data_IF_609175895740
#
_entry.id   IF_609175895740
#
_cell.length_a   1.000
_cell.length_b   1.000
_cell.length_c   1.000
_cell.angle_alpha   90.00
_cell.angle_beta   90.00
_cell.angle_gamma   90.00
#
_symmetry.space_group_name_H-M   'P 1'
#
loop_
_entity.id
_entity.type
_entity.pdbx_description
1 polymer ?
#
# COMPACT_ATOMS: atom_id res chain seq x y z
N UNK A 1 -28.43 17.05 18.65
CA UNK A 1 -27.31 15.63 17.79
C UNK A 1 -26.51 16.05 17.25
N UNK A 2 -24.90 15.67 17.27
CA UNK A 2 -24.27 16.09 15.90
C UNK A 2 -24.14 15.87 14.50
N UNK A 3 -23.38 16.51 13.79
CA UNK A 3 -22.77 15.98 12.63
C UNK A 3 -22.38 14.75 12.45
N UNK A 4 -23.08 13.76 11.33
CA UNK A 4 -21.93 12.45 11.06
C UNK A 4 -21.30 12.16 10.25
N UNK A 5 -20.05 12.26 10.08
CA UNK A 5 -19.31 11.47 9.27
C UNK A 5 -19.13 10.54 8.85
N UNK A 6 -18.78 10.29 7.87
CA UNK A 6 -18.26 8.61 7.48
C UNK A 6 -17.29 8.73 6.62
N UNK A 7 -16.03 8.32 6.84
CA UNK A 7 -15.03 7.81 6.06
C UNK A 7 -14.93 6.71 5.01
N UNK A 8 -15.07 6.62 3.75
CA UNK A 8 -15.27 5.45 2.97
C UNK A 8 -14.04 5.07 2.93
N UNK A 9 -13.52 3.69 3.36
CA UNK A 9 -12.36 2.96 3.14
C UNK A 9 -12.27 1.89 1.50
N UNK A 10 -13.34 2.48 0.89
CA UNK A 10 -12.79 1.61 -0.37
C UNK A 10 -13.14 2.44 -2.29
N UNK A 11 -12.49 1.84 -2.93
CA UNK A 11 -12.13 3.32 -4.29
C UNK A 11 -14.33 2.91 -4.58
N UNK A 12 -14.43 1.86 -4.58
CA UNK A 12 -16.46 2.25 -4.94
C UNK A 12 -16.67 1.97 -3.32
N UNK A 13 -18.13 2.19 -3.55
CA UNK A 13 -18.98 1.60 -2.33
C UNK A 13 -20.36 1.36 -2.37
N UNK A 14 -20.52 0.18 -2.11
CA UNK A 14 -21.96 -0.60 -2.15
C UNK A 14 -22.84 0.38 -1.37
N UNK A 15 -24.31 0.19 -2.90
CA UNK A 15 -25.55 0.71 -1.76
C UNK A 15 -26.11 0.47 -0.52
N UNK A 16 -25.58 -1.02 0.60
CA UNK A 16 -25.99 -1.52 1.41
C UNK A 16 -25.23 0.26 2.29
N UNK A 17 -23.95 0.62 1.86
CA UNK A 17 -23.48 1.86 2.55
C UNK A 17 -24.19 3.05 3.07
N UNK A 18 -25.27 3.47 1.70
CA UNK A 18 -26.16 3.87 2.17
C UNK A 18 -27.14 4.09 2.45
N UNK A 19 -28.24 5.08 3.39
CA UNK A 19 -29.41 4.54 3.98
C UNK A 19 -30.41 4.25 3.32
N UNK A 20 -31.58 3.44 4.19
CA UNK A 20 -32.60 3.31 3.28
C UNK A 20 -33.45 4.76 2.98
N UNK A 21 -33.88 5.83 3.52
CA UNK A 21 -34.13 7.12 3.65
C UNK A 21 -32.78 8.20 3.22
N UNK A 22 -32.14 7.98 1.96
CA UNK A 22 -31.18 8.75 1.50
C UNK A 22 -31.49 10.24 1.66
N UNK A 23 -32.28 10.61 0.71
CA UNK A 23 -32.96 11.67 1.17
C UNK A 23 -32.72 12.94 2.34
N UNK A 24 -33.23 11.75 3.43
CA UNK A 24 -33.30 12.37 4.85
C UNK A 24 -31.93 11.97 5.84
N UNK A 25 -30.63 11.42 4.83
CA UNK A 25 -29.80 11.37 5.32
C UNK A 25 -29.17 12.63 5.80
N UNK A 26 -28.60 12.35 7.49
CA UNK A 26 -27.55 13.09 8.12
C UNK A 26 -26.27 13.41 7.99
N UNK A 27 -25.86 11.67 7.48
CA UNK A 27 -24.16 11.48 6.84
C UNK A 27 -23.96 12.55 6.30
N UNK A 28 -22.89 12.71 6.52
CA UNK A 28 -21.42 13.29 5.82
C UNK A 28 -20.75 12.51 5.42
N UNK A 29 -20.89 11.68 3.84
CA UNK A 29 -19.43 10.86 3.42
C UNK A 29 -18.18 11.66 3.18
N UNK A 30 -17.54 11.19 3.66
CA UNK A 30 -15.87 11.65 3.37
C UNK A 30 -15.57 10.52 2.04
N UNK A 31 -15.44 10.74 0.89
CA UNK A 31 -14.97 10.34 -0.49
C UNK A 31 -13.89 10.04 -0.38
N UNK A 32 -13.09 9.03 -0.93
CA UNK A 32 -11.90 8.88 -1.11
C UNK A 32 -11.40 8.88 -2.93
N UNK A 33 -12.52 8.33 -3.76
CA UNK A 33 -12.47 8.64 -5.06
C UNK A 33 -13.53 8.95 -5.67
N UNK A 34 -13.70 9.81 -6.71
CA UNK A 34 -14.92 10.17 -8.02
C UNK A 34 -15.68 9.43 -7.61
N UNK A 35 -15.26 7.98 -7.91
CA UNK A 35 -15.98 6.99 -8.25
C UNK A 35 -17.39 6.66 -6.97
N UNK A 36 -16.73 6.99 -5.58
CA UNK A 36 -17.45 6.78 -4.54
C UNK A 36 -18.80 7.78 -4.41
N UNK A 37 -18.05 8.95 -4.78
CA UNK A 37 -18.79 10.53 -4.90
C UNK A 37 -20.40 9.83 -5.85
N UNK A 38 -19.75 9.66 -6.96
CA UNK A 38 -20.91 9.06 -8.44
C UNK A 38 -21.92 8.19 -7.65
N UNK A 39 -21.50 7.34 -7.08
CA UNK A 39 -22.06 5.79 -6.53
C UNK A 39 -23.57 6.59 -5.14
N UNK A 40 -22.74 7.30 -4.54
CA UNK A 40 -23.25 7.76 -3.55
C UNK A 40 -24.74 8.85 -4.50
N UNK A 41 -24.75 9.58 -5.10
CA UNK A 41 -25.11 10.38 -5.55
C UNK A 41 -26.09 9.09 -6.99
N UNK A 42 -25.78 8.34 -7.36
CA UNK A 42 -26.85 7.35 -7.81
C UNK A 42 -27.76 7.03 -6.68
N UNK A 43 -26.95 6.25 -5.29
CA UNK A 43 -28.10 5.90 -3.92
C UNK A 43 -28.94 7.26 -3.75
N UNK A 44 -28.70 8.27 -4.17
CA UNK A 44 -29.73 9.38 -3.88
C UNK A 44 -29.45 10.25 -2.62
N UNK A 45 -28.52 10.25 -1.80
CA UNK A 45 -27.45 10.90 -1.23
C UNK A 45 -27.61 12.38 -1.38
N UNK A 46 -28.10 13.16 -1.05
CA UNK A 46 -27.56 14.88 -1.11
C UNK A 46 -26.41 15.06 -1.11
N UNK A 47 -25.88 16.33 -2.48
CA UNK A 47 -24.65 16.33 -3.05
C UNK A 47 -23.67 17.27 -2.10
N UNK A 48 -24.36 17.84 -0.84
CA UNK A 48 -24.22 18.75 -0.18
C UNK A 48 -23.49 17.93 1.31
N UNK A 49 -24.22 16.45 1.37
CA UNK A 49 -23.34 15.50 2.03
C UNK A 49 -22.31 14.47 1.35
N UNK A 50 -21.74 14.95 0.76
CA UNK A 50 -20.85 14.39 0.09
C UNK A 50 -19.80 15.16 -0.33
N UNK A 51 -18.60 14.71 0.31
CA UNK A 51 -17.27 15.68 0.37
C UNK A 51 -16.28 14.73 -0.94
N UNK A 52 -15.49 15.20 -1.85
CA UNK A 52 -14.26 14.12 -2.36
C UNK A 52 -13.27 14.93 -1.78
N UNK A 53 -12.63 13.70 -0.77
CA UNK A 53 -11.45 14.13 0.46
C UNK A 53 -10.30 13.54 -0.04
N UNK A 54 -10.24 12.09 -0.45
CA UNK A 54 -9.35 11.59 -0.81
C UNK A 54 -9.03 10.52 0.51
N UNK A 55 -8.06 9.38 0.23
CA UNK A 55 -8.17 8.51 1.43
C UNK A 55 -7.45 9.35 2.87
N UNK A 56 -7.33 9.11 3.89
CA UNK A 56 -6.10 9.57 5.00
C UNK A 56 -5.33 8.97 5.30
N UNK A 57 -3.97 9.11 4.37
CA UNK A 57 -2.98 8.39 4.55
C UNK A 57 -2.09 9.02 5.91
N UNK A 58 -0.84 8.38 6.14
CA UNK A 58 -0.36 8.72 7.24
C UNK A 58 0.65 9.94 6.64
N UNK A 59 0.68 11.01 7.54
CA UNK A 59 1.31 11.92 7.52
C UNK A 59 3.25 12.10 7.96
N UNK A 60 3.42 11.17 8.49
CA UNK A 60 4.65 11.03 8.91
C UNK A 60 5.76 10.34 7.63
N UNK A 61 4.68 9.95 6.54
CA UNK A 61 5.42 9.16 5.22
C UNK A 61 4.99 9.90 4.54
N UNK A 62 4.56 11.24 4.12
CA UNK A 62 4.15 12.31 3.32
C UNK A 62 5.38 14.03 3.84
N UNK A 63 5.16 13.88 4.89
CA UNK A 63 5.86 14.72 5.39
C UNK A 63 5.40 16.24 5.00
N UNK A 64 6.09 17.29 5.46
CA UNK A 64 5.34 18.76 4.78
C UNK A 64 6.16 19.31 3.09
N UNK A 65 5.13 19.77 2.43
CA UNK A 65 5.00 19.61 1.14
C UNK A 65 5.76 18.11 0.57
N UNK A 66 5.63 17.20 0.89
CA UNK A 66 5.53 15.78 0.60
C UNK A 66 7.31 15.73 0.41
N UNK A 67 8.21 16.08 1.23
CA UNK A 67 9.59 15.72 1.27
C UNK A 67 10.16 14.97 1.70
N UNK A 68 9.47 13.99 2.81
CA UNK A 68 9.80 12.47 3.04
C UNK A 68 8.93 11.80 1.87
N UNK A 69 8.02 12.15 1.18
CA UNK A 69 7.23 11.11 0.07
C UNK A 69 8.47 10.91 -1.05
N UNK A 70 8.61 12.17 -1.41
CA UNK A 70 9.70 12.32 -2.76
C UNK A 70 10.97 11.62 -2.05
N UNK A 71 11.48 11.75 -1.16
CA UNK A 71 12.73 11.19 -0.99
C UNK A 71 12.64 9.85 -0.84
N UNK A 72 11.87 9.29 0.02
CA UNK A 72 11.29 7.75 -0.40
C UNK A 72 10.98 7.12 -1.59
N UNK A 73 10.30 7.49 -2.37
CA UNK A 73 10.15 7.32 -3.69
C UNK A 73 11.47 6.88 -4.61
N UNK A 74 12.24 8.35 -4.32
CA UNK A 74 13.50 8.41 -5.00
C UNK A 74 14.17 7.04 -4.06
N UNK A 75 14.54 7.14 -3.26
CA UNK A 75 15.33 5.56 -2.35
C UNK A 75 14.55 4.46 -3.15
N UNK A 76 13.42 4.01 -3.02
CA UNK A 76 12.72 3.07 -3.79
C UNK A 76 12.97 2.98 -5.06
N UNK A 77 12.68 3.79 -6.58
CA UNK A 77 12.99 3.80 -7.67
C UNK A 77 14.35 3.12 -7.92
N UNK A 78 15.26 3.57 -7.04
CA UNK A 78 16.74 3.30 -7.30
C UNK A 78 16.97 1.73 -7.11
N UNK A 79 15.94 0.69 -6.38
CA UNK A 79 15.88 -0.72 -6.05
C UNK A 79 15.18 -1.47 -7.42
N UNK A 80 14.05 -0.16 -7.76
CA UNK A 80 13.11 -1.49 -8.33
C UNK A 80 13.11 -1.27 -10.01
N UNK A 81 14.68 -0.80 -9.55
CA UNK A 81 15.02 -0.65 -11.32
C UNK A 81 16.73 -1.21 -11.81
N UNK A 82 16.27 -2.38 -10.83
CA UNK A 82 17.82 -2.69 -11.06
C UNK A 82 18.48 -2.59 -12.21
N UNK A 83 17.50 -2.73 -13.75
CA UNK A 83 18.53 -2.90 -15.06
C UNK A 83 18.60 -1.54 -15.95
N UNK A 84 17.81 -0.56 -15.23
CA UNK A 84 17.49 0.91 -15.92
C UNK A 84 16.88 1.26 -16.72
N UNK A 85 15.90 -0.23 -17.32
CA UNK A 85 14.82 0.20 -17.98
C UNK A 85 13.52 1.37 -17.91
N UNK A 86 13.07 1.10 -16.92
CA UNK A 86 12.21 2.30 -16.67
C UNK A 86 13.23 3.60 -16.74
N UNK A 87 14.08 3.87 -15.92
CA UNK A 87 14.53 5.11 -15.99
C UNK A 87 15.34 5.56 -17.73
N UNK A 88 15.50 4.54 -18.13
CA UNK A 88 15.45 5.16 -19.82
C UNK A 88 13.91 5.34 -20.14
N UNK A 89 13.04 5.02 -20.20
CA UNK A 89 12.16 5.37 -20.40
C UNK A 89 11.13 6.29 -19.76
N UNK A 90 10.92 6.60 -18.77
CA UNK A 90 10.55 8.03 -17.92
C UNK A 90 11.16 8.65 -16.84
N UNK A 91 12.92 8.39 -17.24
CA UNK A 91 13.70 9.56 -16.51
C UNK A 91 13.31 11.01 -16.66
N UNK A 92 12.89 11.62 -17.96
CA UNK A 92 12.43 12.99 -18.10
C UNK A 92 11.24 13.22 -16.92
N UNK A 93 10.20 12.39 -17.35
CA UNK A 93 8.80 12.80 -16.75
C UNK A 93 9.38 12.69 -14.85
N UNK A 94 10.14 11.69 -14.52
CA UNK A 94 10.60 12.06 -13.08
C UNK A 94 11.16 13.12 -12.60
N UNK A 95 11.92 13.75 -13.54
CA UNK A 95 12.43 14.79 -12.86
C UNK A 95 11.80 16.05 -13.01
N UNK A 96 10.50 15.94 -13.90
CA UNK A 96 9.37 16.80 -14.11
C UNK A 96 8.50 16.94 -12.59
N UNK A 97 8.21 16.07 -12.37
CA UNK A 97 7.12 15.47 -11.16
C UNK A 97 7.80 15.22 -9.46
N UNK A 98 8.64 14.62 -9.66
CA UNK A 98 9.84 14.79 -8.20
C UNK A 98 10.93 15.40 -8.43
N UNK A 99 11.10 16.49 -9.32
CA UNK A 99 11.72 17.32 -9.20
C UNK A 99 13.18 16.57 -9.52
N UNK A 100 14.91 17.35 -9.92
CA UNK A 100 16.15 16.43 -9.64
C UNK A 100 16.39 15.81 -9.27
N UNK A 101 17.19 14.47 -9.45
CA UNK A 101 17.56 13.61 -8.78
C UNK A 101 18.18 13.85 -7.56
N UNK A 102 17.31 13.95 -6.49
CA UNK A 102 19.13 13.51 -5.39
C UNK A 102 20.40 13.36 -5.70
N UNK A 103 21.43 14.36 -5.76
CA UNK A 103 22.93 14.01 -6.11
C UNK A 103 23.49 13.00 -4.81
N UNK A 104 22.94 12.53 -3.64
CA UNK A 104 23.23 11.54 -2.85
C UNK A 104 21.55 10.68 -2.58
N UNK A 105 21.19 9.44 -2.92
CA UNK A 105 20.45 8.72 -2.83
C UNK A 105 21.57 7.80 -1.73
N UNK A 106 21.49 8.00 0.16
CA UNK A 106 22.10 7.10 0.90
C UNK A 106 21.52 6.12 1.10
N UNK A 107 21.42 4.89 0.55
CA UNK A 107 20.84 3.58 0.62
C UNK A 107 21.90 2.63 0.65
N UNK A 108 22.53 2.06 1.90
CA UNK A 108 23.55 1.07 1.85
C UNK A 108 23.02 -0.31 1.81
N UNK A 109 21.67 -0.41 1.88
CA UNK A 109 20.28 -1.31 1.27
C UNK A 109 20.54 -1.49 0.16
N UNK A 110 21.23 -2.30 -0.72
CA UNK A 110 20.34 -2.49 -1.91
C UNK A 110 19.11 -3.62 -2.03
N UNK A 111 19.26 -4.40 -1.22
CA UNK A 111 17.31 -5.16 -1.59
C UNK A 111 16.48 -4.37 -1.69
N UNK A 112 15.88 -5.07 -2.35
CA UNK A 112 13.62 -4.63 -2.73
C UNK A 112 13.51 -5.03 -1.48
N UNK A 113 12.61 -4.16 -0.72
CA UNK A 113 12.10 -4.71 0.96
C UNK A 113 10.53 -5.17 -0.07
N UNK A 114 10.28 -6.34 0.55
CA UNK A 114 8.68 -6.34 0.17
C UNK A 114 7.98 -6.50 1.24
N UNK A 115 6.97 -6.09 1.72
CA UNK A 115 6.59 -5.81 2.97
C UNK A 115 5.03 -6.61 2.16
N UNK A 116 4.51 -7.84 2.97
CA UNK A 116 3.75 -8.63 3.06
C UNK A 116 2.43 -8.48 4.23
N UNK A 117 1.97 -7.29 3.99
CA UNK A 117 0.97 -7.45 4.92
C UNK A 117 -0.79 -8.15 5.07
N UNK A 118 -0.40 -8.99 5.85
CA UNK A 118 -2.14 -9.85 6.23
C UNK A 118 -3.10 -8.85 6.70
N UNK A 119 -3.96 -8.77 5.78
CA UNK A 119 -5.52 -8.25 6.61
C UNK A 119 -6.07 -8.53 7.78
N UNK A 120 -7.25 -8.29 8.27
CA UNK A 120 -7.47 -9.07 9.60
C UNK A 120 -7.91 -10.00 9.62
N UNK A 121 -7.96 -10.95 11.01
CA UNK A 121 -7.92 -12.03 11.26
C UNK A 121 -7.36 -13.05 10.77
N UNK A 122 -5.87 -12.86 10.47
CA UNK A 122 -4.66 -13.38 9.87
C UNK A 122 -5.45 -14.43 7.85
N UNK A 123 -6.21 -14.11 7.92
CA UNK A 123 -6.30 -14.25 6.61
C UNK A 123 -5.17 -13.95 5.17
N UNK A 124 -5.13 -14.86 4.75
CA UNK A 124 -3.55 -15.42 4.11
C UNK A 124 -2.45 -15.39 4.41
N UNK A 125 -2.30 -15.69 5.92
CA UNK A 125 -1.04 -16.67 6.41
C UNK A 125 -0.33 -17.52 5.54
N UNK A 126 -0.80 -18.19 4.90
CA UNK A 126 -0.71 -19.31 4.37
C UNK A 126 0.43 -18.95 2.94
N UNK A 127 0.04 -17.91 2.27
CA UNK A 127 0.10 -17.25 1.44
C UNK A 127 1.65 -16.74 1.50
N UNK A 128 1.65 -15.90 2.80
CA UNK A 128 3.04 -15.21 3.23
C UNK A 128 3.89 -16.55 3.10
N UNK A 129 3.23 -17.47 4.42
CA UNK A 129 4.91 -18.43 4.25
C UNK A 129 5.08 -19.71 3.14
N UNK A 130 4.11 -19.39 2.20
CA UNK A 130 4.66 -19.92 0.73
C UNK A 130 5.37 -18.48 -0.40
N UNK A 131 5.29 -17.77 0.17
CA UNK A 131 5.93 -16.29 -0.78
C UNK A 131 6.91 -16.74 0.00
N UNK A 132 7.19 -16.39 1.44
CA UNK A 132 8.46 -16.74 2.51
C UNK A 132 9.26 -17.03 1.66
N UNK A 133 9.18 -18.72 1.33
CA UNK A 133 9.46 -20.21 1.21
C UNK A 133 10.11 -20.05 -0.25
N UNK A 134 9.36 -19.24 -1.18
CA UNK A 134 10.05 -19.00 -2.56
C UNK A 134 10.67 -18.00 -2.80
N UNK A 135 10.92 -17.60 -1.94
CA UNK A 135 12.13 -15.71 -1.53
C UNK A 135 13.04 -16.54 -1.04
N UNK A 136 13.38 -17.71 -0.31
CA UNK A 136 14.26 -18.16 0.86
C UNK A 136 16.08 -17.73 0.03
N UNK A 137 15.87 -17.89 -0.92
CA UNK A 137 16.98 -17.69 -1.73
C UNK A 137 17.49 -16.37 -2.11
N UNK A 138 16.98 -15.74 -2.42
CA UNK A 138 16.87 -14.44 -2.83
C UNK A 138 17.06 -13.50 -1.40
N UNK A 139 16.04 -13.82 -0.13
CA UNK A 139 16.50 -13.62 1.17
C UNK A 139 18.26 -13.57 1.43
N UNK A 140 18.84 -15.04 1.54
CA UNK A 140 19.82 -15.44 2.13
C UNK A 140 20.72 -14.50 1.11
N UNK A 141 21.05 -14.38 -0.10
CA UNK A 141 21.66 -13.53 -0.87
C UNK A 141 21.88 -12.13 -0.97
N UNK A 142 20.78 -11.48 -0.05
CA UNK A 142 20.40 -10.05 -0.14
C UNK A 142 19.90 -9.85 -1.29
N UNK A 143 18.92 -10.08 -2.18
CA UNK A 143 18.51 -9.46 -2.92
C UNK A 143 17.13 -8.93 -2.67
N UNK A 144 16.89 -9.88 -1.62
CA UNK A 144 15.22 -9.03 -1.47
C UNK A 144 15.11 -9.48 0.29
N UNK A 145 14.54 -8.63 0.68
CA UNK A 145 14.31 -8.27 2.46
C UNK A 145 12.88 -8.53 2.34
N UNK A 146 12.09 -9.23 3.55
CA UNK A 146 10.89 -9.35 3.86
C UNK A 146 10.27 -8.42 5.38
N UNK A 147 9.33 -7.41 5.00
CA UNK A 147 8.55 -7.03 6.29
C UNK A 147 7.19 -8.13 6.41
N UNK A 148 6.96 -8.71 7.45
CA UNK A 148 6.01 -10.02 7.47
C UNK A 148 5.08 -8.82 8.62
N UNK A 149 3.51 -8.60 8.21
CA UNK A 149 2.87 -7.70 9.17
C UNK A 149 1.89 -8.97 9.96
N UNK A 150 2.17 -8.59 10.93
CA UNK A 150 1.29 -9.64 12.01
C UNK A 150 0.38 -8.88 12.71
N UNK A 151 0.42 -7.50 12.73
CA UNK A 151 -0.22 -6.34 13.89
C UNK A 151 -0.63 -6.26 15.06
N UNK A 152 -1.41 -6.78 16.02
CA UNK A 152 -1.60 -7.07 17.73
C UNK A 152 -1.76 -8.40 17.62
N UNK A 153 -1.62 -9.10 16.57
CA UNK A 153 -2.29 -10.56 16.57
C UNK A 153 -1.02 -11.31 16.85
N UNK A 154 -1.07 -11.99 18.16
CA UNK A 154 0.42 -12.19 18.73
C UNK A 154 0.48 -14.16 18.14
N UNK A 155 -0.78 -14.27 17.82
CA UNK A 155 -1.20 -16.13 17.09
C UNK A 155 -0.31 -15.84 15.43
N UNK A 156 -0.27 -14.87 15.11
CA UNK A 156 0.04 -14.35 13.48
C UNK A 156 1.80 -14.32 13.80
N UNK A 157 2.14 -13.80 14.69
CA UNK A 157 3.38 -13.12 14.71
C UNK A 157 4.06 -15.12 15.03
N UNK A 158 3.84 -15.67 15.78
CA UNK A 158 4.53 -17.22 16.60
C UNK A 158 4.13 -17.76 15.01
N UNK A 159 3.14 -18.13 14.47
CA UNK A 159 3.13 -18.37 13.14
C UNK A 159 4.31 -18.09 12.29
N UNK A 160 4.87 -17.09 11.84
CA UNK A 160 5.98 -16.26 11.06
C UNK A 160 7.36 -16.90 11.76
N UNK A 161 7.45 -16.53 12.65
CA UNK A 161 8.85 -16.78 13.73
C UNK A 161 9.07 -18.64 13.47
N UNK A 162 8.08 -19.28 13.64
CA UNK A 162 7.72 -20.99 13.46
C UNK A 162 8.36 -20.89 11.59
N UNK A 163 7.27 -20.77 10.86
CA UNK A 163 7.90 -20.82 9.59
C UNK A 163 9.31 -20.26 9.35
N UNK A 164 9.93 -19.23 9.59
CA UNK A 164 11.10 -18.99 9.63
C UNK A 164 12.13 -19.48 9.86
N UNK A 165 12.06 -20.48 11.20
CA UNK A 165 12.75 -20.97 11.83
C UNK A 165 12.90 -22.34 11.04
N UNK A 166 11.74 -22.73 10.56
CA UNK A 166 11.62 -24.46 9.50
C UNK A 166 12.41 -24.28 8.16
N UNK A 167 12.58 -23.08 7.75
CA UNK A 167 13.06 -22.20 6.38
C UNK A 167 14.41 -22.46 6.27
N UNK A 168 15.27 -22.49 7.78
CA UNK A 168 16.35 -22.37 8.24
C UNK A 168 16.52 -20.32 8.10
N UNK A 169 15.78 -19.69 7.91
CA UNK A 169 15.71 -18.13 7.62
C UNK A 169 15.94 -17.23 9.10
N UNK A 170 16.54 -18.08 10.31
CA UNK A 170 16.64 -17.44 11.61
C UNK A 170 17.66 -16.82 11.60
N UNK A 171 18.60 -17.09 10.75
CA UNK A 171 19.86 -16.05 11.01
C UNK A 171 19.32 -14.44 10.07
N UNK A 172 18.36 -14.30 9.39
CA UNK A 172 18.26 -13.29 8.67
C UNK A 172 17.70 -12.11 9.51
N UNK A 173 16.18 -12.93 10.81
CA UNK A 173 15.76 -12.47 11.50
C UNK A 173 16.41 -11.01 11.91
N UNK A 174 15.86 -9.57 11.98
CA UNK A 174 16.65 -8.21 12.06
C UNK A 174 17.47 -7.89 10.59
N UNK A 175 17.62 -8.47 9.51
CA UNK A 175 18.52 -8.41 8.67
C UNK A 175 18.20 -8.06 7.66
N UNK A 176 17.45 -9.19 6.91
CA UNK A 176 16.87 -9.55 5.89
C UNK A 176 15.24 -9.94 5.72
N UNK A 177 14.82 -9.98 6.87
CA UNK A 177 13.24 -10.61 7.52
C UNK A 177 13.09 -9.47 9.05
N UNK A 178 11.97 -8.56 9.13
CA UNK A 178 11.26 -7.97 9.72
C UNK A 178 10.07 -8.81 10.40
N UNK A 179 9.63 -9.11 11.12
CA UNK A 179 8.06 -8.92 11.82
C UNK A 179 8.00 -7.66 12.59
N UNK A 180 6.39 -6.99 11.87
CA UNK A 180 5.96 -5.68 12.27
C UNK A 180 4.73 -6.32 12.95
N UNK A 181 4.98 -5.98 14.32
CA UNK A 181 3.89 -6.55 15.65
C UNK A 181 4.00 -5.58 16.61
N UNK A 182 2.90 -5.09 17.51
CA UNK A 182 2.89 -4.18 18.71
C UNK A 182 2.15 -5.03 19.61
N UNK A 183 1.85 -4.60 20.58
CA UNK A 183 0.98 -4.92 21.72
C UNK A 183 -0.25 -4.12 21.33
N UNK A 184 0.14 -2.47 21.14
CA UNK A 184 -1.61 -1.73 21.07
C UNK A 184 -1.67 -1.21 19.74
N UNK A 185 -2.76 -1.13 19.21
CA UNK A 185 -3.18 -0.45 17.86
C UNK A 185 -2.11 1.31 17.33
N UNK A 186 -2.22 1.66 18.35
CA UNK A 186 -1.27 3.05 18.42
C UNK A 186 0.02 2.76 17.95
N UNK A 187 0.75 1.95 19.33
CA UNK A 187 1.95 1.36 18.35
C UNK A 187 1.98 0.59 17.52
N UNK A 188 1.44 -0.21 16.94
CA UNK A 188 1.20 -0.89 15.68
C UNK A 188 0.94 0.21 14.48
N UNK A 189 0.29 1.11 14.35
CA UNK A 189 0.23 1.85 13.07
C UNK A 189 1.52 2.95 13.04
N UNK A 190 1.94 3.22 14.44
CA UNK A 190 3.59 3.68 14.50
C UNK A 190 4.36 2.81 13.79
N UNK A 191 4.59 1.60 14.16
CA UNK A 191 5.39 0.56 13.49
C UNK A 191 5.76 0.56 12.20
N UNK A 192 4.49 -0.21 11.95
CA UNK A 192 3.63 0.11 10.29
C UNK A 192 4.08 1.25 9.02
N UNK A 193 3.70 2.57 9.83
CA UNK A 193 3.83 3.49 9.10
C UNK A 193 5.51 3.76 8.81
N UNK A 194 5.91 3.33 9.88
CA UNK A 194 7.43 3.83 10.11
C UNK A 194 8.21 2.62 9.16
N UNK A 195 7.80 1.17 8.84
CA UNK A 195 8.36 0.29 7.98
C UNK A 195 7.80 0.44 6.86
N UNK A 196 6.54 1.27 6.24
CA UNK A 196 6.43 1.75 5.16
C UNK A 196 7.55 2.44 4.35
N UNK A 197 7.67 3.21 5.18
CA UNK A 197 9.56 4.43 4.94
C UNK A 197 10.34 3.62 4.10
N UNK A 198 10.29 2.70 4.50
CA UNK A 198 11.57 1.57 4.03
C UNK A 198 11.43 0.47 3.06
N UNK A 199 9.49 0.38 3.00
CA UNK A 199 9.20 -0.48 2.17
C UNK A 199 9.02 -0.34 0.42
N UNK A 200 9.92 -1.11 -0.65
CA UNK A 200 9.83 -0.88 -1.22
C UNK A 200 8.66 -1.70 -2.68
N UNK A 201 7.84 -2.72 -1.97
CA UNK A 201 6.83 -2.78 -2.69
C UNK A 201 5.12 -3.31 -1.97
N UNK A 202 4.46 -2.91 -1.67
CA UNK A 202 3.29 -3.48 -1.01
C UNK A 202 2.48 -4.95 -1.25
N UNK A 203 2.80 -5.80 -0.55
CA UNK A 203 2.14 -6.97 -1.05
C UNK A 203 0.87 -7.21 -0.25
N UNK A 204 -0.31 -7.27 -0.47
CA UNK A 204 -1.64 -7.25 -0.05
C UNK A 204 -2.80 -7.74 -0.44
N UNK A 205 -4.05 -8.18 0.54
CA UNK A 205 -5.21 -7.78 -0.74
C UNK A 205 -5.63 -6.91 -1.18
N UNK A 206 -6.73 -6.47 -1.99
CA UNK A 206 -6.87 -4.91 -2.43
C UNK A 206 -8.02 -4.17 -1.41
N UNK A 207 -7.42 -4.43 -0.15
CA UNK A 207 -8.20 -3.53 1.31
C UNK A 207 -8.28 -2.11 0.92
N UNK A 208 -8.40 -1.90 1.92
CA UNK A 208 -8.00 0.58 2.47
C UNK A 208 -6.55 0.33 1.83
N UNK A 209 -5.56 -0.57 2.03
CA UNK A 209 -4.18 -0.55 1.66
C UNK A 209 -3.65 -0.29 0.59
N UNK A 210 -5.07 -0.14 -0.89
CA UNK A 210 -4.44 -0.27 -1.99
C UNK A 210 -4.15 1.34 -2.11
N UNK A 211 -5.09 2.45 -1.31
CA UNK A 211 -4.79 3.74 -1.46
C UNK A 211 -3.46 4.28 -0.97
N UNK A 212 -2.42 3.54 -0.77
CA UNK A 212 -1.22 3.46 0.37
C UNK A 212 -0.18 3.62 -1.19
N UNK A 213 -0.63 2.81 -2.35
CA UNK A 213 -0.28 3.57 -3.72
C UNK A 213 0.20 5.11 -4.13
N UNK A 214 -0.50 5.81 -3.56
CA UNK A 214 -0.31 7.31 -4.00
C UNK A 214 0.87 7.46 -2.51
N UNK A 215 1.25 6.77 -1.88
CA UNK A 215 2.61 6.52 -1.40
C UNK A 215 3.80 6.69 -2.54
N UNK A 216 3.53 6.08 -3.45
CA UNK A 216 4.96 5.91 -4.94
C UNK A 216 5.26 4.24 -4.39
N UNK A 217 4.42 3.47 -3.35
CA UNK A 217 4.72 2.09 -2.93
C UNK A 217 3.80 1.43 -3.89
N UNK A 218 4.27 0.85 -5.05
CA UNK A 218 3.60 -0.04 -5.66
C UNK A 218 3.06 -1.35 -5.11
N UNK A 219 1.97 -2.29 -5.79
CA UNK A 219 1.07 -3.17 -4.68
C UNK A 219 1.11 -4.40 -5.76
N UNK A 220 1.55 -5.42 -4.95
CA UNK A 220 1.34 -6.74 -5.48
C UNK A 220 -0.06 -7.10 -5.31
N UNK A 221 -1.26 -7.15 -5.85
CA UNK A 221 -2.34 -7.61 -5.09
C UNK A 221 -2.74 -9.08 -4.97
N UNK A 222 -2.91 -9.41 -4.00
CA UNK A 222 -3.66 -11.04 -3.63
C UNK A 222 -4.84 -10.97 -4.11
N UNK A 223 -5.24 -12.44 -3.79
CA UNK A 223 -6.62 -12.64 -4.11
C UNK A 223 -7.48 -11.70 -3.40
N UNK A 224 -8.73 -10.93 -3.81
CA UNK A 224 -9.81 -10.56 -3.33
C UNK A 224 -10.15 -11.44 -1.92
N UNK A 225 -10.64 -11.22 -1.54
CA UNK A 225 -11.48 -12.43 -0.40
C UNK A 225 -13.02 -11.88 -0.19
N UNK A 226 -13.69 -10.43 -0.24
CA UNK A 226 -14.17 -9.55 -0.05
C UNK A 226 -15.17 -9.43 -1.37
N UNK A 227 -16.16 -8.79 -1.60
CA UNK A 227 -16.62 -8.06 -2.84
C UNK A 227 -16.49 -7.27 -3.29
N UNK A 228 -16.25 -6.37 -2.64
CA UNK A 228 -15.44 -4.93 -2.08
C UNK A 228 -13.98 -4.58 -2.76
N UNK A 229 -13.24 -6.02 -2.44
CA UNK A 229 -11.78 -5.69 -2.66
C UNK A 229 -11.43 -6.33 -4.32
N UNK A 230 -12.87 -6.36 -4.80
CA UNK A 230 -12.77 -6.15 -6.83
C UNK A 230 -12.35 -4.89 -6.82
N UNK A 231 -13.30 -4.09 -6.37
CA UNK A 231 -13.40 -2.90 -6.93
C UNK A 231 -12.10 -1.63 -6.56
N UNK A 232 -11.37 -2.30 -5.04
CA UNK A 232 -10.38 -1.82 -5.47
C UNK A 232 -9.24 -2.07 -5.96
N UNK A 233 -9.55 -3.82 -6.33
CA UNK A 233 -7.89 -4.23 -7.46
C UNK A 233 -8.51 -3.57 -8.81
N UNK A 234 -9.78 -3.35 -8.74
CA UNK A 234 -9.49 -2.63 -10.49
C UNK A 234 -9.33 -1.27 -10.60
N UNK A 235 -9.50 -0.56 -9.09
CA UNK A 235 -8.85 0.74 -9.51
C UNK A 235 -7.53 0.79 -9.57
N UNK A 236 -6.49 0.05 -8.34
CA UNK A 236 -5.11 -0.43 -8.72
C UNK A 236 -5.01 -0.24 -10.06
N UNK A 237 -5.49 -1.50 -10.72
CA UNK A 237 -5.55 -1.73 -12.00
C UNK A 237 -5.65 -0.75 -13.15
N UNK A 238 -6.62 0.46 -12.97
CA UNK A 238 -6.85 1.09 -14.04
C UNK A 238 -5.94 2.18 -13.56
N UNK A 239 -5.34 2.49 -12.71
CA UNK A 239 -4.40 3.50 -12.17
C UNK A 239 -2.75 2.77 -12.72
N UNK A 240 -3.12 2.12 -12.85
CA UNK A 240 -1.56 0.99 -12.89
C UNK A 240 -0.51 0.81 -11.66
N UNK A 241 -0.99 1.26 -10.64
CA UNK A 241 -0.49 1.14 -9.04
C UNK A 241 -0.36 -0.20 -8.94
N UNK A 242 -0.44 -0.96 -9.14
CA UNK A 242 -1.03 -2.54 -8.68
C UNK A 242 -0.69 -3.65 -10.09
N UNK A 243 -0.42 -4.50 -9.50
CA UNK A 243 0.57 -5.84 -10.70
C UNK A 243 -0.50 -6.76 -10.08
N UNK A 244 -1.36 -7.57 -10.19
CA UNK A 244 -2.04 -9.20 -9.76
C UNK A 244 -0.90 -10.24 -9.18
N UNK A 245 -0.77 -10.82 -8.34
CA UNK A 245 0.13 -11.82 -7.83
C UNK A 245 0.21 -12.85 -8.74
N UNK A 246 1.03 -13.50 -9.20
CA UNK A 246 1.41 -14.18 -9.94
C UNK A 246 1.42 -16.00 -9.23
N UNK A 247 1.83 -17.48 -9.62
CA UNK A 247 1.54 -18.28 -9.05
C UNK A 247 2.81 -18.16 -7.16
N UNK A 248 2.28 -17.86 -6.43
CA UNK A 248 2.87 -17.94 -5.25
C UNK A 248 4.33 -18.40 -5.07
N UNK A 249 4.10 -19.95 -5.57
CA UNK A 249 5.23 -20.69 -5.67
C UNK A 249 6.56 -20.75 -6.35
N UNK A 250 6.23 -19.76 -7.30
CA UNK A 250 7.34 -19.01 -8.61
C UNK A 250 7.86 -17.57 -8.42
N UNK A 251 7.39 -17.39 -7.12
CA UNK A 251 7.64 -15.77 -6.68
C UNK A 251 9.06 -15.10 -6.76
N UNK A 252 9.96 -16.22 -6.44
CA UNK A 252 11.45 -16.20 -6.46
C UNK A 252 12.08 -15.66 -8.13
N UNK A 253 11.04 -15.88 -9.10
CA UNK A 253 11.13 -15.86 -10.97
C UNK A 253 10.34 -14.32 -10.88
N UNK A 254 9.13 -14.59 -10.92
CA UNK A 254 8.08 -13.76 -11.65
C UNK A 254 8.97 -12.37 -11.16
N UNK A 255 9.15 -12.12 -9.58
CA UNK A 255 9.34 -10.94 -8.86
C UNK A 255 10.27 -10.12 -9.65
N UNK A 256 11.81 -11.25 -10.02
CA UNK A 256 12.96 -10.24 -10.35
C UNK A 256 12.49 -10.20 -11.97
N UNK A 257 11.89 -11.00 -12.70
CA UNK A 257 11.18 -10.77 -13.90
C UNK A 257 10.41 -9.46 -14.07
N UNK A 258 9.46 -8.59 -12.95
CA UNK A 258 9.20 -7.44 -13.06
C UNK A 258 9.52 -6.28 -12.64
N UNK A 259 11.05 -6.32 -11.73
CA UNK A 259 11.95 -5.80 -11.55
C UNK A 259 12.78 -5.68 -12.67
N UNK A 260 13.50 -6.40 -13.04
CA UNK A 260 14.20 -6.31 -14.53
C UNK A 260 13.66 -5.96 -15.96
N UNK A 261 12.44 -6.09 -15.81
CA UNK A 261 11.57 -5.13 -16.75
C UNK A 261 10.98 -3.68 -16.80
N UNK A 262 11.24 -3.27 -14.88
CA UNK A 262 11.05 -2.20 -14.58
C UNK A 262 9.23 -1.86 -14.53
N UNK A 263 9.16 -2.10 -14.33
CA UNK A 263 7.30 -2.70 -14.13
C UNK A 263 6.48 -2.21 -12.79
N UNK A 264 7.54 -2.85 -11.92
CA UNK A 264 7.18 -2.34 -10.40
C UNK A 264 7.41 -0.95 -10.06
N UNK A 265 8.65 -0.06 -10.89
CA UNK A 265 9.31 0.88 -10.59
C UNK A 265 8.28 2.26 -11.80
N UNK A 266 7.69 1.61 -12.56
CA UNK A 266 6.60 1.92 -13.37
C UNK A 266 5.25 2.51 -12.33
N UNK A 267 4.85 0.91 -11.35
CA UNK A 267 4.08 1.22 -10.84
C UNK A 267 4.13 2.42 -9.37
N UNK A 268 5.02 1.80 -8.91
CA UNK A 268 5.53 3.06 -7.65
C UNK A 268 5.23 4.42 -8.46
N UNK A 269 5.80 4.70 -9.66
CA UNK A 269 5.48 6.37 -9.82
C UNK A 269 4.17 6.60 -10.53
N UNK A 270 3.25 5.41 -11.07
CA UNK A 270 2.06 5.79 -11.33
C UNK A 270 1.08 5.83 -10.14
N UNK A 271 1.30 5.31 -9.10
CA UNK A 271 0.66 5.49 -7.94
C UNK A 271 1.08 6.81 -7.73
N UNK A 272 2.10 7.53 -7.54
CA UNK A 272 2.50 9.11 -6.98
C UNK A 272 1.96 9.74 -7.97
N UNK A 273 2.02 9.51 -8.89
CA UNK A 273 0.83 10.34 -10.16
C UNK A 273 -0.41 10.56 -10.09
N UNK A 274 -0.68 9.25 -9.52
CA UNK A 274 -2.57 9.23 -9.96
C UNK A 274 -3.60 9.08 -8.65
N UNK A 275 -2.93 8.55 -8.42
CA UNK A 275 -3.86 8.51 -6.43
C UNK A 275 -3.60 9.90 -5.28
N UNK A 276 -4.82 10.36 -5.17
CA UNK A 276 -4.86 11.73 -4.06
C UNK A 276 -3.94 11.40 -3.04
N UNK A 277 -3.74 11.99 -2.24
CA UNK A 277 -3.02 12.05 -1.09
C UNK A 277 -2.95 12.93 0.15
N UNK A 278 -4.16 14.10 -0.17
CA UNK A 278 -4.79 15.18 0.46
C UNK A 278 -5.92 14.82 1.34
N UNK A 279 -5.70 13.54 1.47
CA UNK A 279 -7.19 13.22 2.48
C UNK A 279 -7.30 13.53 3.99
N UNK A 280 -6.09 13.78 4.85
CA UNK A 280 -6.14 14.12 6.33
C UNK A 280 -6.26 15.72 5.99
N UNK A 281 -5.91 16.43 5.55
CA UNK A 281 -6.13 17.69 5.26
C UNK A 281 -7.13 18.48 4.92
N UNK A 282 -7.97 17.92 4.18
CA UNK A 282 -9.31 17.75 3.44
C UNK A 282 -10.21 16.98 4.03
N UNK A 283 -10.01 16.25 4.79
CA UNK A 283 -10.75 15.67 6.16
C UNK A 283 -11.08 16.36 7.08
N UNK A 284 -10.09 17.37 7.50
CA UNK A 284 -10.06 18.34 8.77
C UNK A 284 -10.42 19.46 8.42
N UNK A 285 -10.50 20.34 6.73
CA UNK A 285 -10.72 21.13 6.41
C UNK A 285 -12.78 21.04 6.72
N UNK A 286 -12.82 19.80 6.69
CA UNK A 286 -14.34 19.38 5.97
C UNK A 286 -15.07 18.86 7.80
N UNK A 287 -14.45 18.39 8.42
CA UNK A 287 -15.17 18.17 10.39
C UNK A 287 -14.87 18.83 11.25
N UNK A 288 -13.64 19.65 10.65
CA UNK A 288 -13.36 20.64 12.15
C UNK A 288 -13.05 22.44 11.77
N UNK A 289 -13.34 22.94 10.89
CA UNK A 289 -14.25 24.08 10.41
C UNK A 289 -15.70 24.74 11.71
#
# INVERSE_FOLDING_TARGET
PGKIFCVVTDADISRAWAPMDTRGSRIHYLAPTQRVVERLRLYGVPKENITLTGFPLPKENIGEKEKILKQDLWRRLRVLDPTGVFHKNYGDTLEQFLGKKPKCIYCKDQRVWVMFAIGGAGAQRNLAAKVLKSLSVHIKTGKIGMHLVAGIHNDVEQFFKKHIKKLGLANFMGKGIKIVSAQTKDEYFHEFNMALRETDVLWTKPSELSFYSALGVPIIIAPPIGSQEFFNKYWLEVIGAGVAQENPKYTHEWIMDYLDNGWIAESALQGYLEAPRGGVENIRNVVFK
#
